data_IF_453275901766
#
_entry.id   IF_453275901766
#
_cell.length_a   1.000
_cell.length_b   1.000
_cell.length_c   1.000
_cell.angle_alpha   90.00
_cell.angle_beta   90.00
_cell.angle_gamma   90.00
#
_symmetry.space_group_name_H-M   'P 1'
#
loop_
_entity.id
_entity.type
_entity.pdbx_description
1 polymer ?
#
# COMPACT_ATOMS: atom_id res chain seq x y z
N UNK A 1 -15.38 -17.24 -8.91
CA UNK A 1 -14.31 -17.37 -9.71
C UNK A 1 -12.56 -16.43 -8.92
N UNK A 2 -12.99 -15.38 -8.75
CA UNK A 2 -12.63 -14.19 -8.64
C UNK A 2 -12.03 -14.20 -7.33
N UNK A 3 -13.12 -14.64 -6.09
CA UNK A 3 -12.69 -14.38 -4.36
C UNK A 3 -11.93 -15.18 -4.49
N UNK A 4 -11.83 -16.68 -4.66
CA UNK A 4 -10.73 -18.08 -4.54
C UNK A 4 -9.25 -17.40 -5.08
N UNK A 5 -9.34 -16.43 -5.86
CA UNK A 5 -7.86 -15.94 -6.50
C UNK A 5 -7.33 -14.86 -5.45
N UNK A 6 -8.30 -13.69 -5.69
CA UNK A 6 -8.27 -13.12 -4.27
C UNK A 6 -7.30 -13.28 -3.15
N UNK A 7 -8.21 -14.35 -2.56
CA UNK A 7 -8.19 -14.90 -1.04
C UNK A 7 -6.47 -15.57 -1.20
N UNK A 8 -6.26 -16.39 -2.33
CA UNK A 8 -5.36 -16.92 -2.50
C UNK A 8 -3.86 -15.41 -2.55
N UNK A 9 -4.02 -14.50 -3.85
CA UNK A 9 -3.18 -13.58 -3.55
C UNK A 9 -2.89 -12.89 -2.26
N UNK A 10 -4.14 -12.45 -1.45
CA UNK A 10 -3.96 -11.86 -0.05
C UNK A 10 -3.16 -12.51 0.73
N UNK A 11 -3.14 -14.09 0.65
CA UNK A 11 -2.28 -15.42 1.53
C UNK A 11 -0.68 -14.93 1.11
N UNK A 12 -0.66 -15.31 -0.42
CA UNK A 12 0.77 -15.25 -0.50
C UNK A 12 0.97 -13.66 -0.10
N UNK A 13 0.75 -12.27 -0.27
CA UNK A 13 1.13 -11.49 -0.24
C UNK A 13 1.51 -11.36 1.22
N UNK A 14 0.79 -11.89 2.15
CA UNK A 14 1.04 -11.91 3.42
C UNK A 14 1.86 -12.68 3.93
N UNK A 15 2.41 -13.89 3.27
CA UNK A 15 3.49 -15.02 3.02
C UNK A 15 5.18 -14.14 2.72
N UNK A 16 4.86 -13.14 1.60
CA UNK A 16 5.71 -12.45 1.39
C UNK A 16 6.39 -11.36 2.34
N UNK A 17 5.25 -10.54 2.37
CA UNK A 17 5.42 -9.57 3.58
C UNK A 17 6.08 -9.96 5.22
N UNK A 18 5.51 -11.49 5.63
CA UNK A 18 6.46 -11.57 6.65
C UNK A 18 7.98 -12.02 6.78
N UNK A 19 7.73 -13.07 5.27
CA UNK A 19 9.18 -13.58 4.69
C UNK A 19 10.27 -12.27 4.68
N UNK A 20 9.78 -11.02 3.85
CA UNK A 20 10.76 -10.05 3.35
C UNK A 20 11.28 -9.11 4.50
N UNK A 21 9.77 -9.16 5.44
CA UNK A 21 9.94 -7.50 6.61
C UNK A 21 10.12 -6.27 5.67
N UNK A 22 9.50 -6.10 5.38
CA UNK A 22 9.92 -4.54 4.77
C UNK A 22 9.46 -3.74 5.74
N UNK A 23 10.52 -2.78 5.35
CA UNK A 23 10.31 -1.00 6.29
C UNK A 23 9.18 -0.71 5.37
N UNK A 24 9.13 -0.71 4.23
CA UNK A 24 7.65 0.16 3.56
C UNK A 24 7.30 -0.38 2.55
N UNK A 25 5.94 -0.56 2.60
CA UNK A 25 5.19 -1.26 1.13
C UNK A 25 4.80 0.03 0.66
N UNK A 26 4.90 0.07 -0.76
CA UNK A 26 4.55 1.10 -1.74
C UNK A 26 3.10 0.05 -3.00
N UNK A 27 1.77 0.30 -2.50
CA UNK A 27 0.65 0.43 -3.65
C UNK A 27 0.50 1.08 -4.93
N UNK A 28 0.71 0.71 -6.18
CA UNK A 28 0.87 1.26 -7.22
C UNK A 28 -0.49 0.79 -7.77
N UNK A 29 -1.65 0.71 -7.49
CA UNK A 29 -2.90 0.34 -8.01
C UNK A 29 -3.76 1.38 -7.62
N UNK A 30 -3.46 2.42 -7.08
CA UNK A 30 -5.17 3.15 -6.67
C UNK A 30 -5.86 2.35 -5.46
N UNK A 31 -6.72 3.63 -4.71
CA UNK A 31 -7.07 2.83 -3.28
C UNK A 31 -8.49 1.86 -3.73
N UNK A 32 -8.99 2.55 -4.35
CA UNK A 32 -10.24 1.29 -5.05
C UNK A 32 -9.55 0.31 -5.29
N UNK A 33 -8.74 -0.38 -5.88
CA UNK A 33 -8.13 -1.53 -5.73
C UNK A 33 -7.20 -2.11 -4.81
N UNK A 34 -6.70 -1.26 -4.11
CA UNK A 34 -6.13 -1.58 -2.57
C UNK A 34 -6.92 -2.51 -2.10
N UNK A 35 -8.44 -1.59 -2.14
CA UNK A 35 -9.42 -2.16 -1.17
C UNK A 35 -9.66 -3.59 -0.87
N UNK A 36 -9.70 -4.45 0.61
CA UNK A 36 -9.63 -5.62 0.78
C UNK A 36 -8.77 -6.37 1.07
N UNK A 37 -7.31 -5.66 0.37
CA UNK A 37 -6.30 -6.19 0.66
C UNK A 37 -5.55 -5.97 2.25
N UNK A 38 -5.01 -6.77 2.81
CA UNK A 38 -4.74 -6.76 4.54
C UNK A 38 -6.00 -6.07 5.19
N UNK A 39 -7.05 -6.31 4.46
CA UNK A 39 -7.95 -5.40 5.91
C UNK A 39 -7.97 -5.53 7.33
N UNK A 40 -7.87 -6.84 8.09
CA UNK A 40 -7.59 -7.20 9.45
C UNK A 40 -6.30 -6.44 9.55
N UNK A 41 -5.26 -5.95 8.93
CA UNK A 41 -3.67 -5.95 9.32
C UNK A 41 -3.44 -4.49 9.00
N UNK A 42 -4.19 -3.67 8.23
CA UNK A 42 -3.83 -1.92 7.91
C UNK A 42 -4.91 -1.53 8.27
N UNK A 43 -3.78 -0.24 8.71
CA UNK A 43 -4.65 1.01 9.30
C UNK A 43 -4.18 2.09 8.54
N UNK A 44 -4.74 2.45 7.77
CA UNK A 44 -4.87 3.70 6.59
C UNK A 44 -5.49 5.18 7.01
N UNK A 45 -4.96 6.44 6.84
CA UNK A 45 -5.15 7.97 6.51
C UNK A 45 -5.58 8.14 5.16
N UNK A 46 -6.53 8.75 4.98
CA UNK A 46 -6.46 9.78 3.71
C UNK A 46 -5.70 10.54 3.85
N UNK A 47 -4.80 10.55 2.39
CA UNK A 47 -4.13 11.82 2.12
C UNK A 47 -4.40 12.82 1.66
N UNK A 48 -4.81 14.10 2.18
CA UNK A 48 -5.41 15.44 1.47
C UNK A 48 -4.38 16.26 0.53
N UNK A 49 -3.11 16.04 1.51
CA UNK A 49 -2.03 16.87 0.93
C UNK A 49 -1.47 16.67 -0.37
N UNK A 50 -1.76 15.32 -1.30
CA UNK A 50 -1.30 14.88 -2.45
C UNK A 50 -1.71 14.74 -3.53
N UNK A 51 -1.33 14.39 -4.51
CA UNK A 51 -2.24 14.69 -5.96
C UNK A 51 -2.27 12.44 -6.15
N UNK A 52 -1.21 12.32 -6.09
CA UNK A 52 -0.49 11.07 -6.49
C UNK A 52 -0.75 10.02 -5.47
N UNK A 53 -0.27 10.53 -4.32
CA UNK A 53 -1.33 9.48 -3.12
C UNK A 53 -2.12 9.99 -2.55
N UNK A 54 -3.15 8.61 -2.48
CA UNK A 54 -4.39 8.87 -1.70
C UNK A 54 -4.31 8.43 -0.29
N UNK A 55 -3.68 7.55 0.10
CA UNK A 55 -3.55 7.17 1.88
C UNK A 55 -2.20 6.60 1.77
N UNK A 56 -2.08 7.19 3.56
CA UNK A 56 -0.56 6.28 3.99
C UNK A 56 -1.06 5.53 4.95
N UNK A 57 -0.49 4.86 5.84
CA UNK A 57 -0.78 4.27 7.11
C UNK A 57 0.55 3.18 8.02
N UNK A 58 -0.33 1.98 8.69
CA UNK A 58 0.89 1.12 8.72
C UNK A 58 0.18 -0.44 8.76
N UNK A 59 0.77 -1.23 8.97
CA UNK A 59 0.58 -2.59 8.61
C UNK A 59 1.18 -3.22 10.05
N UNK A 60 0.36 -4.06 10.88
CA UNK A 60 0.91 -4.65 11.76
C UNK A 60 0.94 -6.14 11.29
N UNK A 61 2.20 -7.11 11.20
CA UNK A 61 2.31 -8.18 11.08
C UNK A 61 3.19 -8.71 12.04
N UNK A 62 2.70 -10.10 12.44
CA UNK A 62 3.79 -10.31 13.63
C UNK A 62 4.52 -9.61 14.65
N UNK A 63 3.29 -8.53 14.77
CA UNK A 63 4.42 -7.14 15.90
C UNK A 63 5.52 -6.85 15.51
N UNK A 64 5.55 -6.28 14.42
CA UNK A 64 5.98 -5.45 13.38
C UNK A 64 5.27 -4.67 12.61
N UNK A 65 5.97 -3.26 12.80
CA UNK A 65 4.80 -2.27 12.49
C UNK A 65 5.35 -1.91 10.89
N UNK A 66 4.68 -1.71 9.63
CA UNK A 66 5.23 -0.98 8.53
C UNK A 66 4.86 -0.13 7.81
N UNK A 67 5.07 0.73 7.38
CA UNK A 67 5.18 1.88 7.00
C UNK A 67 3.86 1.47 5.67
N UNK A 68 2.78 1.66 5.12
CA UNK A 68 2.16 1.28 3.65
C UNK A 68 1.98 2.98 2.96
N UNK A 69 1.81 3.26 1.99
CA UNK A 69 1.57 4.23 1.01
C UNK A 69 0.83 3.79 -0.06
N UNK A 70 -0.53 4.33 -0.08
CA UNK A 70 -1.39 3.50 -1.65
C UNK A 70 -1.29 5.00 -2.40
N UNK A 71 -0.35 4.96 -3.37
CA UNK A 71 -0.73 5.37 -4.69
C UNK A 71 -1.25 5.49 -5.78
N UNK A 72 -2.13 6.32 -6.67
CA UNK A 72 -2.54 6.36 -7.74
C UNK A 72 -1.82 4.93 -8.47
N UNK A 73 -2.38 4.49 -9.56
CA UNK A 73 -1.69 3.80 -10.57
C UNK A 73 -0.94 4.65 -11.23
N UNK A 74 0.30 4.25 -11.90
CA UNK A 74 1.68 5.47 -12.24
C UNK A 74 0.94 5.25 -13.67
N UNK A 75 0.55 4.45 -14.63
CA UNK A 75 0.28 5.01 -16.20
C UNK A 75 -0.38 6.29 -16.72
N UNK A 76 0.17 7.19 -16.98
CA UNK A 76 -0.74 8.40 -17.54
C UNK A 76 0.00 9.47 -17.00
N UNK A 77 0.85 9.33 -15.57
CA UNK A 77 1.38 9.98 -14.59
C UNK A 77 2.66 10.47 -14.82
N UNK A 78 3.72 11.66 -14.28
CA UNK A 78 4.29 12.26 -14.20
C UNK A 78 5.13 11.75 -12.84
N UNK A 79 6.36 10.47 -13.69
CA UNK A 79 6.69 9.73 -12.61
C UNK A 79 7.50 10.38 -11.40
N UNK A 80 8.37 11.61 -12.06
CA UNK A 80 8.91 12.22 -10.85
C UNK A 80 8.14 12.86 -10.02
N UNK A 81 6.58 13.20 -10.08
CA UNK A 81 5.95 13.82 -9.35
C UNK A 81 5.26 12.79 -8.34
N UNK A 82 5.13 11.73 -8.81
CA UNK A 82 4.48 10.29 -8.12
C UNK A 82 5.94 9.68 -6.73
N UNK A 83 7.09 10.31 -7.27
CA UNK A 83 7.96 9.94 -6.73
C UNK A 83 8.33 10.74 -5.36
N UNK A 84 8.25 12.37 -5.59
CA UNK A 84 8.74 12.91 -4.90
C UNK A 84 7.17 12.83 -4.04
N UNK A 85 6.08 12.92 -4.37
CA UNK A 85 4.90 12.39 -3.51
C UNK A 85 5.37 11.48 -2.66
N UNK A 86 5.42 10.12 -3.02
CA UNK A 86 5.95 8.90 -2.38
C UNK A 86 6.80 9.23 -1.13
N UNK A 87 8.12 9.67 -1.73
CA UNK A 87 9.12 10.37 -0.73
C UNK A 87 8.47 11.08 1.09
N UNK A 88 8.05 12.26 0.18
CA UNK A 88 7.94 13.27 1.17
C UNK A 88 6.75 12.35 2.18
N UNK A 89 5.82 11.33 2.02
CA UNK A 89 4.97 10.72 3.06
C UNK A 89 5.41 9.84 3.14
N UNK A 90 6.70 8.95 2.74
CA UNK A 90 7.51 7.68 3.88
C UNK A 90 8.58 8.77 4.77
N UNK A 91 8.49 9.73 4.63
CA UNK A 91 10.32 10.34 5.35
C UNK A 91 8.59 11.22 6.20
N UNK A 92 7.73 11.56 6.12
CA UNK A 92 6.94 11.62 7.81
C UNK A 92 6.71 11.03 8.73
#
# INVERSE_FOLDING_TARGET
MCDKQFSACNELLLAEIKEYKPRVIIFLTGLNWFNGFLSDHVSLTKNDGHNLVESCGTLLVDGETIKVVVAKHPQGKSESTMVSEIIDVINQ
#
